data_IF_658630421081
#
_entry.id   IF_658630421081
#
_cell.length_a   1.000
_cell.length_b   1.000
_cell.length_c   1.000
_cell.angle_alpha   90.00
_cell.angle_beta   90.00
_cell.angle_gamma   90.00
#
_symmetry.space_group_name_H-M   'P 1'
#
loop_
_entity.id
_entity.type
_entity.pdbx_description
1 polymer ?
#
# COMPACT_ATOMS: atom_id res chain seq x y z
N UNK A 1 -2.69 -16.66 4.47
CA UNK A 1 -2.53 -15.65 5.57
C UNK A 1 -1.23 -15.11 5.60
N UNK A 2 -1.62 -13.65 5.41
CA UNK A 2 -0.34 -13.15 5.91
C UNK A 2 1.13 -13.47 6.14
N UNK A 3 2.26 -14.12 5.83
CA UNK A 3 3.51 -14.08 6.11
C UNK A 3 3.79 -13.65 7.86
N UNK A 4 4.77 -14.13 8.94
CA UNK A 4 5.02 -13.21 9.92
C UNK A 4 6.04 -11.96 9.33
N UNK A 5 5.50 -11.17 10.11
CA UNK A 5 6.90 -9.71 9.57
C UNK A 5 8.21 -10.26 10.15
N UNK A 6 8.72 -10.04 8.86
CA UNK A 6 10.42 -10.14 9.37
C UNK A 6 11.57 -8.85 9.60
N UNK A 7 12.36 -8.78 9.83
CA UNK A 7 13.68 -7.72 10.10
C UNK A 7 13.94 -7.33 9.30
N UNK A 8 13.60 -7.86 7.68
CA UNK A 8 13.97 -7.13 6.74
C UNK A 8 12.57 -6.51 5.90
N UNK A 9 11.54 -6.54 6.45
CA UNK A 9 10.25 -6.15 5.66
C UNK A 9 9.92 -4.76 6.23
N UNK A 10 9.79 -3.99 4.95
CA UNK A 10 9.68 -2.69 4.97
C UNK A 10 8.16 -1.96 5.11
N UNK A 11 8.33 -0.86 6.27
CA UNK A 11 6.86 -0.69 5.93
C UNK A 11 7.42 0.97 5.48
N UNK A 12 6.00 1.47 4.15
CA UNK A 12 5.92 2.58 3.95
C UNK A 12 4.59 2.80 3.75
N UNK A 13 4.27 4.92 4.50
CA UNK A 13 3.22 4.92 4.88
C UNK A 13 3.21 6.42 4.28
N UNK A 14 2.25 6.48 2.81
CA UNK A 14 2.01 7.82 2.40
C UNK A 14 1.02 8.47 3.31
N UNK A 15 1.29 9.52 3.40
CA UNK A 15 0.38 10.58 4.43
C UNK A 15 0.41 11.80 3.41
N UNK A 16 -1.08 13.01 3.67
CA UNK A 16 -0.92 14.08 3.78
C UNK A 16 -0.82 14.77 4.64
N UNK A 17 0.04 15.85 4.40
CA UNK A 17 0.75 16.49 5.50
C UNK A 17 -0.24 17.29 7.04
N UNK A 18 -1.56 16.83 6.64
CA UNK A 18 -2.68 17.69 7.30
C UNK A 18 -3.04 16.47 8.24
N UNK A 19 -2.74 15.18 7.94
CA UNK A 19 -2.73 13.68 8.91
C UNK A 19 -1.30 13.08 9.54
N UNK A 20 -0.48 13.82 9.78
CA UNK A 20 1.27 13.15 9.71
C UNK A 20 0.63 13.39 11.53
N UNK A 21 -0.02 13.77 12.30
CA UNK A 21 0.05 13.31 13.62
C UNK A 21 -0.61 12.00 14.28
N UNK A 22 -1.98 11.84 13.61
CA UNK A 22 -2.44 10.28 13.44
C UNK A 22 -1.68 9.30 13.16
N UNK A 23 -0.73 9.49 11.97
CA UNK A 23 -0.30 8.09 10.67
C UNK A 23 1.10 7.13 11.89
N UNK A 24 1.82 8.53 12.00
CA UNK A 24 3.33 7.93 12.94
C UNK A 24 3.13 6.33 14.41
N UNK A 25 1.97 7.01 14.86
CA UNK A 25 1.93 5.98 15.92
C UNK A 25 1.40 4.96 15.76
N UNK A 26 0.97 4.38 14.74
CA UNK A 26 0.47 2.97 14.31
C UNK A 26 1.25 1.86 14.53
N UNK A 27 2.26 2.35 13.17
CA UNK A 27 3.43 1.39 12.74
C UNK A 27 4.54 1.41 13.25
N UNK A 28 4.91 1.34 14.52
CA UNK A 28 6.40 1.48 14.80
C UNK A 28 7.53 0.70 13.91
N UNK A 29 8.57 2.00 13.42
CA UNK A 29 9.11 1.80 12.35
C UNK A 29 9.08 1.67 10.89
N UNK A 30 7.58 2.35 10.74
CA UNK A 30 7.57 2.80 9.55
C UNK A 30 8.21 4.01 8.91
N UNK A 31 8.07 3.86 7.56
CA UNK A 31 9.01 4.83 6.76
C UNK A 31 7.78 6.01 6.53
N UNK A 32 7.70 7.34 6.73
CA UNK A 32 6.29 7.80 6.71
C UNK A 32 6.93 9.04 5.72
N UNK A 33 5.96 9.30 4.46
CA UNK A 33 6.33 10.01 3.56
C UNK A 33 5.35 10.85 2.90
N UNK A 34 5.64 12.08 2.49
CA UNK A 34 4.74 12.86 3.01
C UNK A 34 4.49 14.14 1.27
N UNK A 35 3.89 14.36 0.93
CA UNK A 35 3.92 15.40 -0.12
C UNK A 35 2.57 15.87 -0.58
N UNK A 36 2.55 16.97 -0.51
CA UNK A 36 1.57 18.51 -0.80
C UNK A 36 0.59 18.35 -1.96
N UNK A 37 -0.54 18.15 -1.65
CA UNK A 37 -1.24 17.99 -2.97
C UNK A 37 -2.78 17.30 -2.66
N UNK A 38 -3.79 16.75 -3.61
CA UNK A 38 -4.72 15.98 -3.18
C UNK A 38 -4.49 14.93 -3.13
N UNK A 39 -3.71 14.22 -3.70
CA UNK A 39 -2.91 13.02 -4.09
C UNK A 39 -1.53 12.79 -3.96
N UNK A 40 -0.86 13.74 -2.89
CA UNK A 40 0.63 13.79 -2.60
C UNK A 40 1.29 12.38 -1.53
N UNK A 41 0.16 11.68 -1.04
CA UNK A 41 0.27 10.88 -0.44
C UNK A 41 0.40 9.68 -1.53
N UNK A 42 -0.60 9.53 -2.06
CA UNK A 42 -0.65 8.62 -4.00
C UNK A 42 0.52 8.33 -4.14
N UNK A 43 0.95 9.59 -4.50
CA UNK A 43 2.10 9.73 -5.45
C UNK A 43 3.10 9.23 -5.00
N UNK A 44 3.59 10.07 -3.72
CA UNK A 44 4.75 9.55 -3.59
C UNK A 44 4.91 8.24 -2.98
N UNK A 45 3.75 7.64 -2.79
CA UNK A 45 3.76 5.85 -2.40
C UNK A 45 4.38 5.26 -4.31
N UNK A 46 3.74 5.66 -5.05
CA UNK A 46 3.68 5.26 -6.07
C UNK A 46 5.53 5.27 -6.92
N UNK A 47 5.96 6.76 -6.86
CA UNK A 47 7.05 7.02 -7.13
C UNK A 47 8.34 6.43 -6.37
N UNK A 48 7.90 6.41 -5.08
CA UNK A 48 9.54 5.35 -4.32
C UNK A 48 9.06 4.14 -4.67
N UNK A 49 8.23 3.66 -4.89
CA UNK A 49 8.31 1.88 -5.42
C UNK A 49 8.56 1.60 -6.42
N UNK A 50 8.86 2.89 -7.66
CA UNK A 50 9.38 2.60 -8.52
C UNK A 50 10.81 3.27 -8.64
N UNK A 51 11.10 4.02 -8.17
CA UNK A 51 12.41 4.64 -8.10
C UNK A 51 13.39 3.70 -6.98
N UNK A 52 12.96 3.72 -5.97
CA UNK A 52 13.90 2.69 -5.03
C UNK A 52 13.59 1.10 -5.82
N UNK A 53 12.98 0.65 -6.95
CA UNK A 53 13.44 -0.73 -7.53
C UNK A 53 12.40 -1.59 -6.58
N UNK A 54 11.46 -1.67 -5.78
CA UNK A 54 10.83 -2.65 -5.12
C UNK A 54 11.01 -3.91 -5.38
N UNK A 55 10.00 -3.71 -7.29
CA UNK A 55 10.43 -4.80 -8.03
C UNK A 55 11.91 -6.17 -8.02
N UNK A 56 12.62 -5.42 -7.50
CA UNK A 56 13.98 -5.88 -7.46
C UNK A 56 14.14 -6.62 -6.06
N UNK A 57 13.79 -5.65 -4.99
CA UNK A 57 14.01 -5.74 -3.40
C UNK A 57 12.86 -6.60 -2.87
N UNK A 58 11.66 -6.84 -3.38
CA UNK A 58 10.56 -7.95 -2.76
C UNK A 58 9.92 -8.27 -3.80
N UNK A 59 9.68 -9.96 -3.30
CA UNK A 59 8.78 -10.74 -3.54
C UNK A 59 7.28 -10.72 -3.73
N UNK A 60 6.55 -10.01 -2.92
CA UNK A 60 6.00 -9.71 -2.20
C UNK A 60 5.27 -7.83 -1.92
N UNK A 61 4.78 -7.36 -2.15
CA UNK A 61 4.09 -5.96 -2.20
C UNK A 61 2.45 -6.40 -1.24
N UNK A 62 2.47 -5.40 -0.33
CA UNK A 62 0.86 -5.56 0.29
C UNK A 62 0.52 -4.07 -0.07
N UNK A 63 -0.43 -3.79 -0.37
CA UNK A 63 -1.00 -2.72 -0.65
C UNK A 63 -2.38 -1.89 -0.03
N UNK A 64 -2.23 -1.57 1.18
CA UNK A 64 -3.38 -0.88 2.36
C UNK A 64 -3.95 0.01 2.20
N UNK A 65 -5.06 0.13 0.79
CA UNK A 65 -5.50 0.81 0.45
C UNK A 65 -6.50 0.36 -0.84
N UNK A 66 -8.22 1.44 -1.15
CA UNK A 66 -9.07 1.08 -1.71
C UNK A 66 -8.74 1.48 -2.91
N UNK A 67 -7.89 2.88 -3.00
CA UNK A 67 -7.83 3.77 -4.42
C UNK A 67 -7.90 3.10 -5.41
N UNK A 68 -8.37 3.51 -6.94
CA UNK A 68 -8.04 2.86 -8.08
C UNK A 68 -6.65 4.01 -8.50
N UNK A 69 -5.96 4.84 -7.93
CA UNK A 69 -4.76 5.25 -8.21
C UNK A 69 -3.54 4.11 -8.23
N UNK A 70 -3.59 3.11 -7.07
CA UNK A 70 -3.06 2.11 -7.07
C UNK A 70 -3.12 1.28 -8.30
N UNK A 71 -3.45 0.79 -9.39
CA UNK A 71 -4.16 0.19 -10.04
C UNK A 71 -3.28 -0.01 -10.83
N UNK A 72 -2.41 0.73 -11.55
CA UNK A 72 -1.22 1.01 -12.20
C UNK A 72 -0.11 0.60 -11.52
N UNK A 73 0.42 1.08 -10.33
CA UNK A 73 1.41 0.03 -9.36
C UNK A 73 1.34 -1.23 -9.13
N UNK A 74 -0.03 -1.41 -9.14
CA UNK A 74 -0.66 -2.93 -8.48
C UNK A 74 0.35 -4.16 -9.93
N UNK A 75 -0.66 -3.11 -11.42
CA UNK A 75 -0.44 -4.13 -12.71
C UNK A 75 0.98 -4.41 -12.57
N UNK A 76 1.83 -3.21 -12.74
CA UNK A 76 3.27 -2.86 -12.41
C UNK A 76 4.42 -3.84 -11.81
N UNK A 77 3.96 -4.15 -10.57
CA UNK A 77 4.73 -4.92 -9.42
C UNK A 77 4.02 -6.18 -9.88
N UNK A 78 2.81 -6.66 -10.51
CA UNK A 78 2.55 -8.03 -10.85
C UNK A 78 3.74 -8.40 -12.27
N UNK A 79 3.60 -7.46 -13.33
CA UNK A 79 4.29 -7.73 -14.04
C UNK A 79 5.20 -8.01 -14.28
N UNK A 80 6.30 -7.52 -12.89
CA UNK A 80 7.51 -7.71 -12.70
C UNK A 80 7.70 -9.30 -11.80
N UNK A 81 6.57 -10.18 -11.89
CA UNK A 81 6.42 -11.38 -10.90
C UNK A 81 6.54 -11.47 -9.45
N UNK A 82 6.53 -9.45 -8.80
CA UNK A 82 5.83 -9.36 -7.44
C UNK A 82 4.81 -10.41 -7.00
N UNK A 83 4.35 -10.78 -6.32
CA UNK A 83 2.93 -10.89 -5.21
C UNK A 83 2.52 -9.84 -4.93
N UNK A 84 1.16 -8.96 -5.49
CA UNK A 84 0.72 -7.90 -4.83
C UNK A 84 -0.58 -8.75 -4.06
N UNK A 85 -0.41 -8.29 -2.78
CA UNK A 85 -2.21 -8.24 -1.98
C UNK A 85 -2.52 -7.21 -1.86
N UNK A 86 -4.17 -6.85 -2.20
CA UNK A 86 -4.34 -5.86 -1.89
C UNK A 86 -5.46 -5.59 -0.31
N UNK A 87 -5.11 -5.08 0.50
CA UNK A 87 -5.80 -5.23 1.94
C UNK A 87 -6.73 -3.69 1.90
N UNK A 88 -8.21 -3.65 1.92
CA UNK A 88 -9.48 -2.68 1.66
C UNK A 88 -10.21 -3.17 2.79
N UNK A 89 -10.93 -1.79 2.97
CA UNK A 89 -12.19 -2.09 3.72
C UNK A 89 -13.59 -2.53 2.60
N UNK A 90 -14.57 -3.49 3.33
CA UNK A 90 -15.27 -3.80 2.30
C UNK A 90 -16.23 -2.59 1.99
N UNK A 91 -16.46 -2.77 0.60
CA UNK A 91 -17.03 -1.45 -0.06
C UNK A 91 -16.84 -0.20 -0.31
N UNK A 92 -14.99 0.10 -0.02
CA UNK A 92 -14.27 0.92 -0.85
C UNK A 92 -13.51 0.38 -1.63
N UNK A 93 -13.48 -0.50 -2.35
CA UNK A 93 -12.38 -0.93 -3.30
C UNK A 93 -12.87 -0.58 -4.67
N UNK A 94 -12.06 0.15 -4.97
CA UNK A 94 -12.49 0.62 -6.62
C UNK A 94 -12.36 -0.37 -7.34
N UNK A 95 -13.19 -0.13 -8.41
CA UNK A 95 -13.36 -1.58 -9.25
C UNK A 95 -12.32 -1.54 -10.38
N UNK A 96 -11.36 -0.43 -10.34
CA UNK A 96 -9.62 -0.48 -11.49
C UNK A 96 -9.02 -1.23 -10.36
N UNK A 97 -8.75 -0.77 -8.97
CA UNK A 97 -8.03 -1.64 -8.93
C UNK A 97 -8.19 -3.14 -8.16
N UNK A 98 -9.65 -3.41 -7.97
CA UNK A 98 -10.26 -5.14 -8.22
C UNK A 98 -9.76 -5.73 -9.45
N UNK A 99 -9.98 -5.08 -10.77
CA UNK A 99 -9.68 -5.68 -11.63
C UNK A 99 -8.23 -5.53 -12.08
N UNK A 100 -7.22 -4.86 -11.21
CA UNK A 100 -5.91 -5.22 -11.22
C UNK A 100 -5.02 -5.94 -10.41
N UNK A 101 -5.16 -6.36 -9.86
CA UNK A 101 -5.29 -7.71 -8.77
C UNK A 101 -5.57 -9.36 -8.80
N UNK A 102 -5.00 -10.05 -8.56
CA UNK A 102 -5.62 -11.43 -8.40
C UNK A 102 -5.80 -11.72 -6.59
N UNK A 103 -5.30 -11.37 -5.62
CA UNK A 103 -5.21 -11.03 -4.21
C UNK A 103 -5.58 -10.20 -3.74
N UNK A 104 -6.76 -10.23 -2.64
CA UNK A 104 -7.81 -9.05 -2.34
C UNK A 104 -8.01 -9.77 -0.66
N UNK A 105 -7.77 -8.56 -0.02
CA UNK A 105 -8.09 -9.22 1.74
C UNK A 105 -8.75 -8.11 2.10
N UNK A 106 -10.29 -8.12 2.24
CA UNK A 106 -11.09 -7.13 3.21
C UNK A 106 -10.80 -7.10 4.55
N UNK A 107 -10.68 -5.64 4.96
CA UNK A 107 -10.80 -5.69 6.38
C UNK A 107 -12.08 -5.45 7.02
N UNK A 108 -12.23 -6.65 7.69
CA UNK A 108 -13.70 -6.64 8.25
C UNK A 108 -13.35 -5.79 9.44
N UNK A 109 -14.69 -4.64 9.78
CA UNK A 109 -14.42 -3.98 10.67
C UNK A 109 -14.06 -3.87 12.40
N UNK A 110 -14.46 -5.70 12.59
CA UNK A 110 -14.17 -6.17 13.39
C UNK A 110 -12.84 -6.17 14.58
N UNK A 111 -12.28 -5.88 13.95
CA UNK A 111 -10.58 -5.55 14.01
C UNK A 111 -10.10 -4.57 15.10
N UNK A 112 -11.15 -3.63 15.15
CA UNK A 112 -11.25 -2.21 15.34
C UNK A 112 -12.06 -1.89 17.14
N UNK A 113 -12.43 -3.09 17.81
CA UNK A 113 -12.89 -3.19 19.05
C UNK A 113 -11.90 -4.03 20.27
#
# INVERSE_FOLDING_TARGET
MPGAVGALDQFVVGVNPRSLAEVGRVIHGAQILTRSGPDGADSVLAEMAVDDRIDLRFERVIIGSGDGYFADLAAWLTAHDVRVTVVSRTGLLSWRLYVAVRDITYLDAALAA
#
